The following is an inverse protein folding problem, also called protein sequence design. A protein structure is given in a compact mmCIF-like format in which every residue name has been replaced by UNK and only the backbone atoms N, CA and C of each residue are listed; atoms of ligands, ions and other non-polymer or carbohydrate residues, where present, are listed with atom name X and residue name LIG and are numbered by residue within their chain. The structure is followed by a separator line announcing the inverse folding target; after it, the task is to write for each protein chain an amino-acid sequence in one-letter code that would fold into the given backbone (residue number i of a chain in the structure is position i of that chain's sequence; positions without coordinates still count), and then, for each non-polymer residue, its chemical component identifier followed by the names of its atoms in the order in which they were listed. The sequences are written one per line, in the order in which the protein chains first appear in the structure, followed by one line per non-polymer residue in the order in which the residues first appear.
data_IF_992814430811
#
_entry.id   IF_992814430811
#
_cell.length_a   1.000
_cell.length_b   1.000
_cell.length_c   1.000
_cell.angle_alpha   90.00
_cell.angle_beta   90.00
_cell.angle_gamma   90.00
#
_symmetry.space_group_name_H-M   'P 1'
#
loop_
_entity.id
_entity.type
_entity.pdbx_description
1 polymer ?
#
# COMPACT_ATOMS: atom_id res chain seq x y z
N UNK A 1 -26.19 15.12 -8.27
CA UNK A 1 -25.12 15.34 -7.45
C UNK A 1 -25.10 14.46 -6.49
N UNK A 2 -26.28 14.99 -5.12
CA UNK A 2 -26.84 13.65 -4.26
C UNK A 2 -27.39 12.43 -4.33
N UNK A 3 -28.06 12.21 -5.25
CA UNK A 3 -28.14 10.88 -5.79
C UNK A 3 -27.35 9.80 -6.42
N UNK A 4 -26.05 10.89 -6.97
CA UNK A 4 -24.83 10.11 -7.29
C UNK A 4 -23.86 10.97 -7.22
N UNK A 5 -22.66 10.82 -5.80
CA UNK A 5 -21.93 11.11 -5.53
C UNK A 5 -20.89 11.20 -6.28
N UNK A 6 -20.47 10.56 -7.00
CA UNK A 6 -19.47 10.06 -7.71
C UNK A 6 -19.09 11.11 -8.73
N UNK A 7 -20.23 11.74 -9.30
CA UNK A 7 -20.54 12.77 -10.38
C UNK A 7 -19.49 13.89 -9.95
N UNK A 8 -19.49 14.29 -8.28
CA UNK A 8 -18.50 15.39 -8.00
C UNK A 8 -17.04 15.78 -8.55
N UNK A 9 -16.87 16.19 -9.53
CA UNK A 9 -15.54 17.09 -9.66
C UNK A 9 -15.08 18.24 -9.07
N UNK A 10 -13.97 18.60 -9.07
CA UNK A 10 -12.89 19.62 -8.81
C UNK A 10 -14.36 21.32 -8.72
N UNK A 11 -14.83 21.41 -10.36
CA UNK A 11 -15.52 22.83 -10.13
C UNK A 11 -16.88 22.41 -9.43
N UNK A 12 -17.47 21.09 -9.32
CA UNK A 12 -18.89 21.30 -9.02
C UNK A 12 -18.78 21.25 -7.47
N UNK A 13 -17.41 20.58 -6.89
CA UNK A 13 -16.78 21.01 -5.40
C UNK A 13 -16.56 22.30 -5.28
N UNK A 14 -16.46 22.70 -5.75
CA UNK A 14 -16.05 24.72 -5.95
C UNK A 14 -16.96 25.19 -5.52
N UNK A 15 -18.35 24.80 -6.73
CA UNK A 15 -19.36 25.48 -6.66
C UNK A 15 -20.63 25.02 -5.65
N UNK A 16 -19.92 24.35 -4.59
CA UNK A 16 -20.88 23.83 -3.73
C UNK A 16 -20.53 24.69 -2.45
N UNK A 17 -18.64 24.69 -2.08
CA UNK A 17 -18.56 24.98 -1.33
C UNK A 17 -18.31 26.99 -1.53
N UNK A 18 -18.74 27.42 -2.86
CA UNK A 18 -18.78 28.73 -2.62
C UNK A 18 -20.42 29.20 -2.20
N UNK A 19 -20.90 28.30 -2.86
CA UNK A 19 -22.73 28.13 -2.36
C UNK A 19 -23.12 28.18 -0.50
N UNK A 20 -22.02 27.41 -0.33
CA UNK A 20 -22.50 27.34 1.21
C UNK A 20 -22.00 28.24 2.08
N UNK A 21 -20.36 28.73 1.76
CA UNK A 21 -20.19 29.66 2.77
C UNK A 21 -18.52 28.57 2.88
N UNK A 22 -18.38 27.21 3.11
CA UNK A 22 -17.58 26.61 3.29
C UNK A 22 -15.96 26.59 2.22
N UNK A 23 -15.04 25.55 2.71
CA UNK A 23 -13.71 25.75 1.87
C UNK A 23 -14.15 23.96 1.06
N UNK A 24 -13.55 24.14 -0.18
CA UNK A 24 -13.53 23.04 -0.61
C UNK A 24 -12.82 21.63 -0.04
N UNK A 25 -12.06 22.01 1.26
CA UNK A 25 -11.43 21.01 2.13
C UNK A 25 -12.85 20.39 2.78
N UNK A 26 -13.61 21.45 3.14
CA UNK A 26 -14.70 20.82 4.23
C UNK A 26 -15.61 20.04 3.29
N UNK A 27 -15.86 20.10 2.16
CA UNK A 27 -16.40 19.52 1.19
C UNK A 27 -16.18 18.47 0.81
N UNK A 28 -15.02 17.97 0.70
CA UNK A 28 -14.06 16.56 0.85
C UNK A 28 -14.19 15.87 1.61
N UNK A 29 -13.92 16.59 2.84
CA UNK A 29 -13.92 15.80 4.28
C UNK A 29 -15.45 14.92 4.66
N UNK A 30 -16.12 16.05 4.10
CA UNK A 30 -18.28 15.58 4.39
C UNK A 30 -18.00 14.43 2.95
N UNK A 31 -17.49 14.70 2.17
CA UNK A 31 -17.86 13.38 0.75
C UNK A 31 -17.03 12.16 1.50
N UNK A 32 -16.21 12.24 1.68
CA UNK A 32 -15.15 10.65 2.56
C UNK A 32 -16.33 10.16 3.33
N UNK A 33 -16.77 11.53 4.50
CA UNK A 33 -17.31 10.18 5.49
C UNK A 33 -18.87 10.00 4.83
N UNK A 34 -19.43 10.67 3.71
CA UNK A 34 -20.49 9.89 3.74
C UNK A 34 -20.27 8.64 2.51
N UNK A 35 -18.85 8.48 1.80
CA UNK A 35 -18.64 7.19 1.12
C UNK A 35 -18.44 6.34 2.32
N UNK A 36 -17.88 6.69 3.29
CA UNK A 36 -17.71 5.22 4.42
C UNK A 36 -18.66 4.66 5.29
N UNK A 37 -19.42 5.98 5.13
CA UNK A 37 -21.02 5.42 6.16
C UNK A 37 -21.54 4.92 5.19
N UNK A 38 -22.05 5.32 3.67
CA UNK A 38 -22.36 4.17 2.64
C UNK A 38 -21.75 3.24 2.24
N UNK A 39 -20.45 2.53 2.24
CA UNK A 39 -19.79 1.63 2.49
C UNK A 39 -20.59 0.31 3.47
N UNK A 40 -20.40 0.74 4.82
CA UNK A 40 -20.80 0.26 5.72
C UNK A 40 -22.55 0.22 5.76
N UNK A 41 -23.47 1.13 5.42
CA UNK A 41 -24.55 0.60 5.06
C UNK A 41 -24.83 -0.59 4.52
N UNK A 42 -24.11 -0.43 3.03
CA UNK A 42 -24.26 -1.55 2.37
C UNK A 42 -23.81 -3.10 2.61
N UNK A 43 -22.88 -3.13 3.50
CA UNK A 43 -22.36 -3.88 3.88
C UNK A 43 -23.25 -4.56 4.72
N UNK A 44 -24.06 -3.62 5.42
CA UNK A 44 -24.87 -4.50 6.75
C UNK A 44 -26.17 -4.45 5.89
N UNK A 45 -26.89 -3.99 5.15
CA UNK A 45 -27.92 -3.72 3.96
C UNK A 45 -27.72 -5.39 3.32
N UNK A 46 -26.33 -6.08 3.19
CA UNK A 46 -25.70 -7.29 2.59
C UNK A 46 -25.92 -8.56 3.39
N UNK A 47 -26.46 -7.97 4.43
CA UNK A 47 -26.13 -9.23 5.91
C UNK A 47 -24.73 -9.48 6.53
N UNK A 48 -23.77 -8.65 6.14
CA UNK A 48 -22.54 -8.95 6.51
C UNK A 48 -22.29 -7.57 7.67
N UNK A 49 -21.41 -8.09 8.73
CA UNK A 49 -21.03 -7.44 9.83
C UNK A 49 -20.08 -6.39 9.48
N UNK A 50 -20.12 -5.20 9.29
CA UNK A 50 -19.59 -3.99 9.25
C UNK A 50 -18.18 -4.42 9.92
N UNK A 51 -17.15 -4.28 9.33
CA UNK A 51 -15.56 -4.37 9.66
C UNK A 51 -15.10 -3.08 10.39
N UNK A 52 -15.77 -3.09 11.10
CA UNK A 52 -14.86 -1.52 12.30
C UNK A 52 -13.77 -1.71 12.54
N UNK A 53 -12.87 -0.57 12.45
CA UNK A 53 -11.38 -0.91 12.94
C UNK A 53 -11.55 -0.77 13.94
N UNK A 54 -10.81 -1.53 14.86
CA UNK A 54 -10.68 -2.00 16.18
C UNK A 54 -11.50 -2.95 16.83
N UNK A 55 -12.60 -2.81 15.76
CA UNK A 55 -13.51 -4.36 16.92
C UNK A 55 -13.05 -5.47 15.95
N UNK A 56 -12.07 -6.20 16.25
CA UNK A 56 -11.35 -7.09 16.07
C UNK A 56 -12.54 -8.40 15.77
N UNK A 57 -12.88 -9.23 14.68
CA UNK A 57 -13.42 -10.41 14.48
C UNK A 57 -13.42 -10.92 15.99
N UNK A 58 -14.74 -11.37 16.94
CA UNK A 58 -14.56 -12.04 18.08
C UNK A 58 -14.13 -13.55 18.11
N UNK A 59 -13.55 -14.04 18.39
CA UNK A 59 -12.13 -15.24 18.50
C UNK A 59 -13.62 -15.99 19.29
N UNK A 60 -14.46 -16.75 18.88
CA UNK A 60 -15.37 -17.55 19.47
C UNK A 60 -16.50 -17.66 19.23
N UNK A 61 -17.54 -16.83 18.21
CA UNK A 61 -18.80 -17.10 17.45
C UNK A 61 -18.75 -17.69 16.30
N UNK A 62 -18.81 -18.99 16.58
CA UNK A 62 -19.03 -20.45 15.95
C UNK A 62 -19.05 -20.21 14.25
N UNK A 63 -18.73 -20.95 13.46
CA UNK A 63 -18.96 -21.14 12.02
C UNK A 63 -19.08 -22.94 12.16
N UNK A 64 -20.80 -23.29 12.20
CA UNK A 64 -20.60 -24.82 12.25
C UNK A 64 -21.02 -24.95 11.06
N UNK A 65 -19.92 -26.14 10.41
CA UNK A 65 -19.95 -27.02 9.09
C UNK A 65 -18.88 -27.22 8.38
N UNK A 66 -17.59 -27.33 9.07
CA UNK A 66 -16.29 -27.44 7.88
C UNK A 66 -15.63 -28.62 8.70
N UNK A 67 -16.32 -29.79 9.57
CA UNK A 67 -15.45 -30.66 9.76
C UNK A 67 -15.12 -31.85 8.37
N UNK A 68 -13.98 -31.85 7.72
CA UNK A 68 -13.53 -32.81 7.00
C UNK A 68 -12.22 -32.69 7.22
N UNK A 69 -11.34 -33.60 8.17
CA UNK A 69 -10.47 -34.39 8.00
C UNK A 69 -9.80 -34.55 6.62
N UNK A 70 -8.54 -34.37 6.54
CA UNK A 70 -7.22 -34.75 5.69
C UNK A 70 -6.11 -34.38 5.61
N UNK A 71 -5.38 -35.13 5.98
CA UNK A 71 -3.49 -35.11 5.84
C UNK A 71 -2.69 -34.49 6.36
N UNK A 72 -1.97 -34.87 7.53
CA UNK A 72 -0.49 -34.70 7.87
C UNK A 72 0.25 -35.03 6.68
N UNK A 73 0.80 -34.08 6.54
CA UNK A 73 2.36 -33.79 5.75
C UNK A 73 2.81 -32.67 6.31
N UNK A 74 3.87 -32.77 7.10
CA UNK A 74 5.32 -31.93 7.20
C UNK A 74 6.00 -31.80 6.03
N UNK A 75 6.82 -30.88 6.50
CA UNK A 75 8.12 -29.84 5.24
C UNK A 75 7.81 -29.55 4.43
N UNK A 76 8.37 -27.83 4.67
CA UNK A 76 8.21 -26.96 3.70
C UNK A 76 8.20 -25.35 4.33
N UNK A 77 9.88 -25.23 5.02
CA UNK A 77 9.97 -23.96 5.81
C UNK A 77 10.25 -23.09 4.76
N UNK A 78 9.93 -21.93 5.02
CA UNK A 78 10.16 -20.71 4.58
C UNK A 78 9.76 -20.08 3.07
N UNK A 79 8.37 -19.04 3.64
CA UNK A 79 8.68 -18.01 3.89
C UNK A 79 9.94 -17.17 3.11
N UNK A 80 9.71 -16.25 1.81
CA UNK A 80 9.98 -15.67 1.23
C UNK A 80 11.02 -14.66 2.28
N UNK A 81 11.99 -14.28 2.82
CA UNK A 81 12.32 -13.73 3.70
C UNK A 81 12.53 -12.50 3.29
N UNK A 82 11.95 -11.25 3.82
CA UNK A 82 11.85 -9.99 3.96
C UNK A 82 13.39 -9.42 4.46
N UNK A 83 14.79 -10.57 4.05
CA UNK A 83 15.53 -9.62 4.47
C UNK A 83 16.61 -9.53 3.37
N UNK A 84 17.24 -7.87 3.51
CA UNK A 84 17.43 -7.46 2.12
C UNK A 84 18.99 -8.07 2.05
N UNK A 85 19.62 -8.55 2.75
CA UNK A 85 20.92 -9.57 2.24
C UNK A 85 20.82 -10.33 1.83
N UNK A 86 19.35 -11.14 1.72
CA UNK A 86 19.10 -12.61 0.97
C UNK A 86 19.20 -12.15 -0.63
N UNK A 87 18.11 -11.22 -0.54
CA UNK A 87 17.90 -11.08 -2.05
C UNK A 87 19.25 -10.42 -2.98
N UNK A 88 19.99 -9.98 -2.18
CA UNK A 88 21.25 -9.26 -2.85
C UNK A 88 22.26 -10.75 -3.00
N UNK A 89 22.21 -11.41 -2.24
CA UNK A 89 22.82 -12.52 -2.52
C UNK A 89 22.96 -13.11 -3.63
N UNK A 90 21.10 -13.44 -3.93
CA UNK A 90 20.44 -14.09 -5.11
C UNK A 90 20.94 -13.99 -6.36
N UNK A 91 20.75 -11.95 -6.53
CA UNK A 91 21.01 -11.36 -8.07
C UNK A 91 22.42 -11.41 -7.96
N UNK A 92 23.50 -10.93 -6.98
CA UNK A 92 24.83 -11.53 -7.19
C UNK A 92 24.67 -12.66 -8.31
N UNK A 93 24.36 -14.14 -7.53
CA UNK A 93 25.00 -15.16 -7.75
C UNK A 93 24.08 -15.42 -9.91
N UNK A 94 22.99 -14.22 -10.08
CA UNK A 94 23.03 -14.10 -11.09
C UNK A 94 23.82 -13.48 -12.45
N UNK A 95 24.90 -13.03 -11.77
CA UNK A 95 25.65 -11.62 -12.85
C UNK A 95 26.35 -12.33 -13.37
N UNK A 96 26.98 -13.63 -12.99
CA UNK A 96 28.06 -14.27 -14.04
C UNK A 96 27.78 -15.08 -15.00
N UNK A 97 27.34 -14.19 -16.29
CA UNK A 97 27.19 -15.34 -17.49
C UNK A 97 26.11 -14.22 -18.58
N UNK A 98 27.68 -13.84 -19.48
CA UNK A 98 27.20 -13.06 -20.70
C UNK A 98 27.58 -11.58 -20.89
N UNK A 99 27.64 -10.88 -21.25
CA UNK A 99 27.70 -9.77 -22.35
C UNK A 99 27.28 -10.23 -23.25
N UNK A 100 26.11 -9.18 -23.93
CA UNK A 100 25.30 -8.63 -24.93
C UNK A 100 25.03 -7.36 -25.07
N UNK A 101 25.92 -6.85 -26.07
CA UNK A 101 25.52 -5.06 -26.21
C UNK A 101 24.60 -4.93 -26.87
N UNK A 102 23.64 -3.69 -26.44
CA UNK A 102 22.18 -3.25 -27.33
C UNK A 102 21.29 -1.45 -26.56
N UNK A 103 21.86 -1.06 -27.06
CA UNK A 103 21.09 0.57 -26.98
C UNK A 103 19.88 0.44 -26.89
N UNK A 104 19.56 1.36 -25.61
CA UNK A 104 18.11 1.52 -25.07
C UNK A 104 17.90 2.71 -24.31
N UNK A 105 17.85 4.26 -24.34
CA UNK A 105 17.05 4.59 -23.68
C UNK A 105 17.52 6.06 -22.64
N UNK A 106 18.02 7.22 -22.52
CA UNK A 106 18.57 8.22 -21.58
C UNK A 106 17.66 7.92 -20.22
N UNK A 107 18.87 7.72 -19.69
CA UNK A 107 19.15 8.98 -18.41
C UNK A 107 20.44 8.86 -17.95
N UNK A 108 21.32 10.35 -17.56
CA UNK A 108 22.78 9.88 -17.92
C UNK A 108 23.45 9.67 -16.36
N UNK A 109 24.18 8.59 -16.75
CA UNK A 109 25.31 8.17 -15.67
C UNK A 109 25.81 9.15 -15.17
N UNK A 110 25.71 9.80 -14.04
CA UNK A 110 26.48 10.04 -12.93
C UNK A 110 27.41 9.27 -12.54
N UNK A 111 28.33 9.57 -12.66
CA UNK A 111 30.03 8.22 -12.24
C UNK A 111 29.61 8.25 -10.96
N UNK A 112 30.02 7.38 -10.11
CA UNK A 112 29.74 7.02 -8.93
C UNK A 112 30.52 7.56 -8.03
N UNK A 113 30.21 8.22 -7.23
CA UNK A 113 30.93 9.32 -6.07
C UNK A 113 32.11 8.34 -5.49
N UNK A 114 33.28 9.40 -6.05
CA UNK A 114 34.87 9.01 -4.88
C UNK A 114 35.00 8.33 -3.73
N UNK A 115 35.79 7.90 -3.83
CA UNK A 115 36.72 7.39 -2.23
C UNK A 115 36.72 8.38 -1.32
N UNK A 116 37.17 9.37 -2.17
CA UNK A 116 37.20 11.05 -0.99
C UNK A 116 35.97 11.52 -0.76
N UNK A 117 34.65 11.40 -1.54
CA UNK A 117 33.41 12.26 -1.37
C UNK A 117 32.62 11.26 -0.14
N UNK A 118 33.17 10.09 -0.12
CA UNK A 118 32.40 9.11 0.68
C UNK A 118 33.15 9.52 2.29
N UNK A 119 34.48 9.66 2.12
CA UNK A 119 34.69 10.48 3.25
C UNK A 119 34.48 11.84 3.98
N UNK A 120 34.04 12.24 3.19
CA UNK A 120 33.76 13.72 3.61
C UNK A 120 32.49 13.68 4.21
N UNK A 121 31.06 12.87 3.12
CA UNK A 121 30.17 12.23 4.18
C UNK A 121 30.48 11.64 5.14
N UNK A 122 30.86 10.91 5.44
CA UNK A 122 31.20 10.26 6.78
C UNK A 122 31.65 10.85 7.48
N UNK A 123 32.14 11.78 7.60
CA UNK A 123 32.73 12.76 8.24
C UNK A 123 31.56 14.10 9.07
N UNK A 124 31.17 14.25 7.79
CA UNK A 124 29.71 15.12 8.00
C UNK A 124 28.41 14.39 8.77
N UNK A 125 28.07 13.30 8.93
CA UNK A 125 27.12 12.79 9.03
C UNK A 125 27.28 12.25 10.83
N UNK A 126 28.93 12.40 11.37
CA UNK A 126 29.38 12.19 12.68
C UNK A 126 28.26 11.14 13.42
N UNK A 127 28.56 10.15 13.14
CA UNK A 127 28.03 9.10 14.65
C UNK A 127 29.39 9.34 15.41
N UNK A 128 29.43 10.03 16.66
CA UNK A 128 30.54 9.81 17.94
C UNK A 128 30.55 7.90 18.03
#
# INVERSE_FOLDING_TARGET
ERRNPKVLNGSRRLRIARGSGMTVTDVNQLVQRFEQAAKMMKTVARGGTPNIPGMGAMPGMGRPGASSKRGKKAKGSGSRSGNPAKRAAENAGLATGQSATGSGFGLGGQPAPSEADMAEIQKLFGKN
#
